data_IF_732145220676
#
_entry.id   IF_732145220676
#
_cell.length_a   1.000
_cell.length_b   1.000
_cell.length_c   1.000
_cell.angle_alpha   90.00
_cell.angle_beta   90.00
_cell.angle_gamma   90.00
#
_symmetry.space_group_name_H-M   'P 1'
#
loop_
_entity.id
_entity.type
_entity.pdbx_description
1 polymer ?
#
# COMPACT_ATOMS: atom_id res chain seq x y z
N UNK A 1 -13.96 -8.54 10.24
CA UNK A 1 -14.28 -7.54 10.75
C UNK A 1 -12.69 -6.79 10.98
N UNK A 2 -12.74 -5.83 10.54
CA UNK A 2 -11.11 -4.95 10.58
C UNK A 2 -10.06 -4.73 11.57
N UNK A 3 -11.16 -5.11 12.87
CA UNK A 3 -10.56 -4.51 14.30
C UNK A 3 -10.77 -5.82 15.17
N UNK A 4 -10.92 -6.80 14.44
CA UNK A 4 -10.68 -8.26 15.39
C UNK A 4 -9.53 -8.76 16.23
N UNK A 5 -8.74 -7.71 16.08
CA UNK A 5 -7.45 -7.87 17.60
C UNK A 5 -7.96 -6.98 18.76
N UNK A 6 -7.30 -7.86 19.53
CA UNK A 6 -7.19 -6.71 20.91
C UNK A 6 -6.24 -5.05 20.68
N UNK A 7 -7.08 -4.05 21.15
CA UNK A 7 -6.86 -3.12 21.05
C UNK A 7 -6.99 -2.15 22.55
N UNK A 8 -6.00 -1.14 22.43
CA UNK A 8 -6.05 -0.14 23.00
C UNK A 8 -6.84 1.31 22.80
N UNK A 9 -7.39 1.93 24.13
CA UNK A 9 -8.13 3.56 23.74
C UNK A 9 -6.87 3.98 22.76
N UNK A 10 -6.05 4.30 23.38
CA UNK A 10 -5.02 4.67 22.46
C UNK A 10 -4.36 4.20 20.49
N UNK A 11 -4.62 3.23 20.84
CA UNK A 11 -3.99 2.47 19.29
C UNK A 11 -5.77 2.61 18.39
N UNK A 12 -6.59 2.83 19.13
CA UNK A 12 -8.11 2.90 18.20
C UNK A 12 -8.53 4.29 18.14
N UNK A 13 -7.68 5.29 18.66
CA UNK A 13 -8.09 6.53 18.39
C UNK A 13 -7.30 6.91 17.46
N UNK A 14 -6.03 6.24 17.17
CA UNK A 14 -4.96 6.67 16.28
C UNK A 14 -5.69 6.00 14.83
N UNK A 15 -6.21 4.73 14.45
CA UNK A 15 -6.91 4.21 13.35
C UNK A 15 -8.26 5.33 12.97
N UNK A 16 -8.96 5.64 13.60
CA UNK A 16 -10.43 5.98 13.87
C UNK A 16 -10.34 7.61 13.65
N UNK A 17 -9.13 8.30 13.66
CA UNK A 17 -9.11 9.95 13.74
C UNK A 17 -8.16 9.94 12.37
N UNK A 18 -9.01 11.12 11.63
CA UNK A 18 -8.12 12.11 10.35
C UNK A 18 -6.42 12.15 10.72
N UNK A 19 -5.95 11.77 9.96
CA UNK A 19 -4.56 11.70 9.90
C UNK A 19 -3.66 11.09 11.90
N UNK A 20 -4.44 10.20 12.14
CA UNK A 20 -3.94 9.23 13.18
C UNK A 20 -2.19 9.31 13.08
N UNK A 21 -1.53 8.09 13.79
CA UNK A 21 -0.67 7.80 13.58
C UNK A 21 -0.38 6.61 13.36
N UNK A 22 -1.40 6.21 12.71
CA UNK A 22 -1.37 4.57 11.65
C UNK A 22 -1.94 5.05 10.18
N UNK A 23 -2.04 6.46 10.05
CA UNK A 23 -3.12 7.17 8.85
C UNK A 23 -1.63 7.34 7.45
N UNK A 24 -1.20 6.75 7.01
CA UNK A 24 -0.23 6.55 6.08
C UNK A 24 -0.64 6.51 4.75
N UNK A 25 -1.49 5.68 4.41
CA UNK A 25 -1.89 5.18 3.00
C UNK A 25 -3.64 5.64 2.25
N UNK A 26 -4.14 6.62 3.30
CA UNK A 26 -5.31 6.99 2.82
C UNK A 26 -5.45 7.93 1.80
N UNK A 27 -6.05 7.77 0.87
CA UNK A 27 -6.33 8.44 -0.77
C UNK A 27 -6.47 9.56 -0.58
N UNK A 28 -7.30 10.10 0.81
CA UNK A 28 -7.42 11.66 1.16
C UNK A 28 -6.77 12.27 1.72
N UNK A 29 -5.22 11.86 1.78
CA UNK A 29 -3.75 12.57 2.31
C UNK A 29 -3.71 13.14 1.09
N UNK A 30 -3.16 14.69 1.46
CA UNK A 30 -2.84 15.57 0.17
C UNK A 30 -0.98 14.89 -0.23
N UNK A 31 -0.77 15.33 -1.28
CA UNK A 31 0.71 15.07 -1.67
C UNK A 31 1.69 15.39 -0.89
N UNK A 32 1.72 16.67 -0.39
CA UNK A 32 2.82 17.19 0.63
C UNK A 32 3.39 16.09 1.47
N UNK A 33 2.02 15.77 2.41
CA UNK A 33 1.88 14.87 3.56
C UNK A 33 2.07 13.32 2.80
N UNK A 34 1.68 13.00 1.65
CA UNK A 34 2.25 11.55 0.80
C UNK A 34 4.02 12.08 0.68
N UNK A 35 4.14 13.42 0.42
CA UNK A 35 5.82 13.15 -0.07
C UNK A 35 6.54 13.17 0.99
N UNK A 36 6.23 13.42 2.38
CA UNK A 36 6.66 13.87 3.82
C UNK A 36 6.92 12.02 4.27
N UNK A 37 5.67 11.52 4.01
CA UNK A 37 6.12 10.22 4.61
C UNK A 37 7.02 9.19 3.88
N UNK A 38 6.75 9.13 2.47
CA UNK A 38 7.32 8.78 1.48
C UNK A 38 8.78 8.98 0.93
N UNK A 39 9.34 10.16 1.08
CA UNK A 39 10.55 10.81 1.08
C UNK A 39 11.40 10.15 2.24
N UNK A 40 11.01 9.43 3.55
CA UNK A 40 12.04 8.76 4.42
C UNK A 40 12.52 7.43 3.91
N UNK A 41 12.37 6.68 2.44
CA UNK A 41 12.56 5.65 2.35
C UNK A 41 14.25 6.52 1.88
N UNK A 42 15.08 5.38 2.05
CA UNK A 42 16.66 5.76 1.58
C UNK A 42 17.12 4.39 0.59
N UNK A 43 16.40 3.15 0.61
CA UNK A 43 16.48 1.84 -0.22
C UNK A 43 14.97 2.02 -0.80
N UNK A 44 15.60 1.07 -2.16
CA UNK A 44 14.38 0.90 -3.08
C UNK A 44 13.73 0.15 -2.67
N UNK A 45 11.67 0.46 -2.68
CA UNK A 45 10.96 0.04 -2.15
C UNK A 45 9.82 -0.54 -3.08
N UNK A 46 9.25 -1.53 -3.10
CA UNK A 46 8.28 -2.00 -4.33
C UNK A 46 6.96 -1.97 -3.43
N UNK A 47 5.59 -1.75 -3.73
CA UNK A 47 4.53 -1.28 -3.48
C UNK A 47 3.49 -1.57 -4.25
N UNK A 48 3.20 -3.34 -3.90
CA UNK A 48 1.85 -3.86 -4.74
C UNK A 48 0.67 -4.07 -3.82
N UNK A 49 -0.42 -3.06 -4.41
CA UNK A 49 -1.85 -2.85 -4.14
C UNK A 49 -2.30 -4.51 -5.14
N UNK A 50 -3.32 -4.96 -4.03
CA UNK A 50 -4.28 -6.37 -4.26
C UNK A 50 -5.69 -5.54 -5.24
N UNK A 51 -5.60 -6.16 -6.56
CA UNK A 51 -6.05 -5.17 -7.48
C UNK A 51 -8.25 -5.64 -7.01
N UNK A 52 -8.23 -6.28 -6.31
CA UNK A 52 -9.42 -6.78 -5.97
C UNK A 52 -9.53 -6.85 -4.79
N UNK A 53 -9.05 -5.77 -3.87
CA UNK A 53 -8.88 -5.93 -2.06
C UNK A 53 -10.11 -5.39 -1.53
N UNK A 54 -11.10 -6.49 -0.56
CA UNK A 54 -12.21 -6.31 -0.29
C UNK A 54 -12.22 -5.25 0.50
N UNK A 55 -10.96 -4.64 0.86
CA UNK A 55 -11.32 -3.24 2.58
C UNK A 55 -11.18 -2.40 1.84
N UNK A 56 -10.47 -2.21 0.58
CA UNK A 56 -10.13 -1.17 0.23
C UNK A 56 -11.90 -0.47 -0.80
N UNK A 57 -12.41 1.07 -0.11
CA UNK A 57 -13.62 1.25 -0.68
C UNK A 57 -13.50 1.52 -2.19
N UNK A 58 -14.28 1.28 -2.59
CA UNK A 58 -14.93 1.25 -4.05
C UNK A 58 -14.55 2.34 -4.68
N UNK A 59 -14.97 4.04 -3.90
CA UNK A 59 -14.38 4.76 -4.74
C UNK A 59 -12.82 4.96 -4.80
N UNK A 60 -11.74 4.12 -4.06
CA UNK A 60 -10.83 4.59 -4.19
C UNK A 60 -9.56 4.17 -5.03
N UNK A 61 -9.35 4.51 -6.38
CA UNK A 61 -8.48 4.19 -7.82
C UNK A 61 -7.07 4.02 -6.92
N UNK A 62 -6.92 2.53 -6.87
CA UNK A 62 -5.53 2.15 -5.96
C UNK A 62 -4.60 2.31 -7.11
N UNK A 63 -4.74 2.37 -8.31
CA UNK A 63 -3.10 2.75 -9.67
C UNK A 63 -3.27 4.04 -9.80
N UNK A 64 -3.78 5.12 -9.27
CA UNK A 64 -3.87 7.15 -8.99
C UNK A 64 -3.06 6.51 -7.84
N UNK A 65 -3.07 5.95 -6.58
CA UNK A 65 -2.66 6.05 -5.64
C UNK A 65 -1.12 5.39 -5.61
N UNK A 66 -1.45 4.07 -6.30
CA UNK A 66 0.18 3.38 -6.39
C UNK A 66 1.03 4.62 -7.35
N UNK A 67 0.48 5.61 -8.11
CA UNK A 67 1.65 6.25 -9.09
C UNK A 67 1.47 7.97 -8.10
N UNK A 68 1.09 7.91 -7.30
CA UNK A 68 1.40 9.03 -6.14
C UNK A 68 2.43 8.52 -5.32
N UNK A 69 2.34 7.53 -4.94
CA UNK A 69 3.71 7.04 -4.15
C UNK A 69 4.92 7.43 -5.05
N UNK A 70 5.10 6.79 -6.09
CA UNK A 70 5.85 6.44 -7.12
C UNK A 70 6.39 8.06 -7.29
N UNK A 71 5.68 9.10 -7.56
CA UNK A 71 5.87 10.24 -7.72
C UNK A 71 6.51 11.04 -6.32
N UNK A 72 5.71 10.45 -5.38
CA UNK A 72 6.86 10.81 -3.98
C UNK A 72 8.78 10.60 -3.55
N UNK A 73 8.95 9.58 -4.18
CA UNK A 73 10.11 8.94 -3.92
C UNK A 73 10.53 8.09 -4.72
N UNK A 74 11.93 8.48 -5.18
CA UNK A 74 13.07 8.01 -6.28
C UNK A 74 12.96 6.71 -5.79
N UNK A 75 12.42 6.49 -4.79
CA UNK A 75 13.42 4.95 -4.02
C UNK A 75 11.75 3.92 -3.99
N UNK A 76 10.85 4.35 -4.68
CA UNK A 76 9.55 3.52 -5.19
C UNK A 76 9.82 3.04 -6.53
N UNK A 77 10.26 1.87 -6.56
CA UNK A 77 10.31 0.97 -7.72
C UNK A 77 9.19 1.34 -8.77
N UNK A 78 9.76 1.53 -9.83
CA UNK A 78 8.86 1.01 -11.16
C UNK A 78 8.47 0.21 -11.14
N UNK A 79 8.31 -0.77 -10.59
CA UNK A 79 8.03 -2.67 -10.61
C UNK A 79 6.54 -2.41 -9.67
N UNK A 80 6.40 -1.42 -9.33
CA UNK A 80 5.43 -1.21 -8.42
C UNK A 80 3.85 -0.99 -9.08
N UNK A 81 2.56 -1.53 -8.14
CA UNK A 81 1.81 -1.71 -8.87
C UNK A 81 0.94 -2.34 -8.62
N UNK A 82 -0.51 -3.36 -9.35
CA UNK A 82 -1.49 -4.11 -8.90
C UNK A 82 -1.13 -5.28 -9.21
N UNK A 83 -1.62 -5.99 -8.15
CA UNK A 83 -1.68 -7.77 -8.25
C UNK A 83 -2.89 -7.97 -8.93
N UNK A 84 -3.18 -8.39 -10.09
CA UNK A 84 -4.40 -8.63 -11.26
C UNK A 84 -5.43 -9.88 -10.32
N UNK A 85 -6.41 -9.53 -9.94
CA UNK A 85 -7.38 -10.26 -9.35
C UNK A 85 -7.14 -11.05 -8.13
N UNK A 86 -6.43 -10.17 -7.32
CA UNK A 86 -6.16 -10.21 -5.82
C UNK A 86 -7.06 -9.84 -5.24
N UNK A 87 -7.50 -10.53 -3.74
CA UNK A 87 -7.94 -10.35 -2.94
C UNK A 87 -7.20 -9.75 -1.79
N UNK A 88 -7.49 -9.05 -0.66
CA UNK A 88 -6.49 -8.69 0.54
C UNK A 88 -5.25 -8.96 0.69
N UNK A 89 -5.35 -10.93 1.10
CA UNK A 89 -4.87 -12.04 1.48
C UNK A 89 -4.09 -12.90 0.22
N UNK A 90 -4.33 -12.19 -0.85
CA UNK A 90 -3.68 -12.86 -2.12
C UNK A 90 -3.92 -15.04 -2.11
N UNK A 91 -5.13 -15.14 -1.79
CA UNK A 91 -5.23 -16.33 -1.70
C UNK A 91 -5.24 -17.50 -3.20
N UNK A 92 -5.14 -16.32 -4.49
CA UNK A 92 -5.40 -16.60 -6.08
C UNK A 92 -4.33 -17.68 -6.02
N UNK A 93 -3.91 -18.41 -6.75
CA UNK A 93 -2.55 -19.26 -6.87
C UNK A 93 -1.67 -18.42 -8.32
N UNK A 94 -3.05 -17.74 -8.91
CA UNK A 94 -2.49 -17.09 -9.76
C UNK A 94 -1.67 -16.23 -9.55
N UNK A 95 -2.77 -15.08 -8.46
CA UNK A 95 -2.02 -13.91 -8.05
C UNK A 95 -0.49 -14.31 -7.13
N UNK A 96 -0.85 -15.37 -6.85
CA UNK A 96 0.75 -15.76 -5.92
C UNK A 96 1.71 -15.97 -6.57
N UNK A 97 1.40 -16.32 -7.73
CA UNK A 97 2.76 -16.58 -9.04
C UNK A 97 3.11 -15.15 -8.83
N UNK A 98 2.30 -14.52 -9.52
CA UNK A 98 2.70 -12.92 -10.14
C UNK A 98 3.21 -12.29 -8.89
N UNK A 99 2.66 -12.07 -8.11
CA UNK A 99 3.13 -11.61 -6.33
C UNK A 99 4.57 -12.19 -6.17
N UNK A 100 5.31 -13.55 -6.58
CA UNK A 100 6.22 -13.96 -6.29
C UNK A 100 6.94 -13.55 -7.23
N UNK A 101 6.94 -13.28 -8.79
CA UNK A 101 7.81 -13.47 -10.25
C UNK A 101 8.48 -11.98 -9.59
N UNK A 102 7.16 -11.08 -9.45
CA UNK A 102 7.75 -9.75 -9.57
C UNK A 102 8.74 -9.25 -8.05
N UNK A 103 8.29 -10.15 -7.23
CA UNK A 103 9.41 -9.64 -5.84
C UNK A 103 10.20 -10.04 -6.36
N UNK A 104 10.50 -11.00 -6.61
CA UNK A 104 11.93 -11.84 -7.39
C UNK A 104 12.40 -10.64 -8.41
N UNK A 105 11.65 -10.14 -9.32
CA UNK A 105 12.37 -9.26 -10.33
C UNK A 105 12.63 -8.19 -9.65
N UNK A 106 12.34 -7.87 -9.14
CA UNK A 106 12.43 -6.48 -7.75
C UNK A 106 14.13 -6.87 -6.79
N UNK A 107 14.04 -7.95 -6.56
CA UNK A 107 15.34 -8.28 -5.56
C UNK A 107 16.20 -8.43 -7.27
N UNK A 108 16.18 -9.05 -7.79
CA UNK A 108 17.35 -8.24 -8.65
C UNK A 108 17.84 -7.63 -9.33
N UNK A 109 17.09 -6.49 -8.81
CA UNK A 109 17.49 -4.53 -9.20
C UNK A 109 18.04 -4.32 -8.13
N UNK A 110 18.10 -4.63 -6.99
CA UNK A 110 19.06 -4.50 -5.77
C UNK A 110 20.30 -4.71 -6.14
#
# INVERSE_FOLDING_TARGET
>A
AALAAPISAYRFKSLVAKGGDDDYFSSDLDDATVAKFWSRFNKPVLVLHSGQDEFVPDHVDQEAQNQRYQKASPFVSSLSGLIPDAGHTVKEEAAREWLGERVVDFLRTL
#
